data_IF_059514844324
#
_entry.id   IF_059514844324
#
_cell.length_a   1.000
_cell.length_b   1.000
_cell.length_c   1.000
_cell.angle_alpha   90.00
_cell.angle_beta   90.00
_cell.angle_gamma   90.00
#
_symmetry.space_group_name_H-M   'P 1'
#
loop_
_entity.id
_entity.type
_entity.pdbx_description
1 polymer ?
#
# COMPACT_ATOMS: atom_id res chain seq x y z
N UNK A 1 20.87 1.38 6.95
CA UNK A 1 20.72 1.39 5.28
C UNK A 1 20.17 2.70 4.66
N UNK A 2 20.42 3.64 3.91
CA UNK A 2 19.89 4.85 3.45
C UNK A 2 19.57 4.35 1.74
N UNK A 3 17.99 4.27 1.82
CA UNK A 3 17.26 3.76 0.72
C UNK A 3 17.95 5.05 -0.18
N UNK A 4 17.91 5.07 -1.50
CA UNK A 4 18.29 6.46 -2.45
C UNK A 4 16.57 6.98 -2.77
N UNK A 5 15.94 6.30 -2.52
CA UNK A 5 14.50 6.96 -2.26
C UNK A 5 13.55 6.19 -0.98
N UNK A 6 12.98 6.82 -0.13
CA UNK A 6 12.59 6.54 1.18
C UNK A 6 10.77 6.17 0.71
N UNK A 7 10.48 5.03 1.40
CA UNK A 7 9.09 4.51 0.78
C UNK A 7 8.15 5.73 1.82
N UNK A 8 7.25 5.55 1.06
CA UNK A 8 5.50 6.59 1.26
C UNK A 8 5.65 5.71 3.10
N UNK A 9 4.75 6.45 4.17
CA UNK A 9 4.65 6.03 5.10
C UNK A 9 3.32 4.95 4.78
N UNK A 10 2.68 4.06 5.68
CA UNK A 10 1.67 2.83 5.01
C UNK A 10 0.55 3.61 5.65
N UNK A 11 -0.54 3.65 4.78
CA UNK A 11 -1.62 4.32 5.29
C UNK A 11 -2.07 2.85 6.08
N UNK A 12 -3.64 3.19 6.91
CA UNK A 12 -4.45 2.13 7.18
C UNK A 12 -4.73 0.92 6.40
N UNK A 13 -5.18 0.92 5.14
CA UNK A 13 -5.41 0.13 4.26
C UNK A 13 -4.37 -0.66 4.29
N UNK A 14 -3.12 -0.45 3.77
CA UNK A 14 -2.04 -1.15 2.91
C UNK A 14 -1.67 -1.76 4.09
N UNK A 15 -1.80 -1.26 5.73
CA UNK A 15 -1.22 -1.95 6.85
C UNK A 15 -3.00 -3.19 7.28
N UNK A 16 -3.98 -3.13 6.80
CA UNK A 16 -4.44 -3.76 6.70
C UNK A 16 -4.82 -5.10 5.92
N UNK A 17 -4.00 -4.40 4.40
CA UNK A 17 -4.04 -5.92 3.61
C UNK A 17 -3.06 -6.46 4.02
N UNK A 18 -1.94 -6.07 4.24
CA UNK A 18 -0.76 -6.45 5.02
C UNK A 18 -1.04 -7.61 5.97
N UNK A 19 -1.86 -7.33 6.58
CA UNK A 19 -2.67 -8.04 8.13
C UNK A 19 -2.83 -9.54 7.55
N UNK A 20 -4.52 -8.80 6.38
CA UNK A 20 -5.36 -10.32 5.95
C UNK A 20 -4.50 -11.15 4.84
N UNK A 21 -3.50 -10.42 4.16
CA UNK A 21 -2.45 -11.53 3.36
C UNK A 21 -1.71 -12.32 4.33
N UNK A 22 -1.45 -12.15 4.99
CA UNK A 22 -1.02 -13.19 6.08
C UNK A 22 -2.18 -14.29 6.74
N UNK A 23 -3.12 -14.12 6.21
CA UNK A 23 -4.38 -14.69 7.15
C UNK A 23 -4.30 -16.28 6.09
N UNK A 24 -4.43 -16.94 7.43
CA UNK A 24 -4.85 -18.67 6.61
C UNK A 24 -5.64 -18.84 5.17
N UNK A 25 -6.65 -17.36 5.12
CA UNK A 25 -7.69 -17.38 4.10
C UNK A 25 -6.93 -17.14 2.73
N UNK A 26 -6.02 -16.33 2.83
CA UNK A 26 -5.19 -15.96 1.71
C UNK A 26 -3.48 -16.92 1.34
N UNK A 27 -3.34 -16.91 2.49
CA UNK A 27 -2.02 -17.84 2.83
C UNK A 27 -1.66 -19.06 2.30
N UNK A 28 -2.93 -20.05 2.27
CA UNK A 28 -3.04 -21.34 1.76
C UNK A 28 -3.80 -21.33 0.65
N UNK A 29 -3.72 -20.41 -0.06
CA UNK A 29 -4.63 -20.71 -1.41
C UNK A 29 -3.49 -21.34 -3.09
N UNK A 30 -4.37 -21.83 -3.93
CA UNK A 30 -3.36 -22.22 -4.83
C UNK A 30 -2.73 -21.30 -5.54
N UNK A 31 -1.65 -21.27 -6.25
CA UNK A 31 -0.41 -20.10 -6.74
C UNK A 31 -1.45 -19.41 -8.03
N UNK A 32 -2.41 -20.02 -8.36
CA UNK A 32 -3.42 -19.15 -9.92
C UNK A 32 -4.33 -17.93 -8.79
N UNK A 33 -4.69 -18.48 -7.32
CA UNK A 33 -5.85 -17.58 -6.55
C UNK A 33 -4.88 -16.66 -5.98
N UNK A 34 -3.65 -16.57 -5.98
CA UNK A 34 -2.88 -15.99 -5.23
C UNK A 34 -2.36 -14.56 -6.08
N UNK A 35 -3.15 -14.38 -7.07
CA UNK A 35 -2.84 -13.67 -8.46
C UNK A 35 -3.25 -11.87 -7.33
N UNK A 36 -2.35 -11.25 -7.07
CA UNK A 36 -2.36 -10.00 -6.42
C UNK A 36 -3.25 -9.42 -6.37
N UNK A 37 -3.80 -8.88 -8.20
CA UNK A 37 -5.25 -8.46 -8.24
C UNK A 37 -6.13 -8.82 -7.64
N UNK A 38 -6.19 -10.38 -7.82
CA UNK A 38 -7.97 -10.85 -7.35
C UNK A 38 -7.54 -10.61 -5.67
N UNK A 39 -6.67 -11.33 -4.71
CA UNK A 39 -6.39 -11.14 -3.45
C UNK A 39 -6.73 -9.57 -3.24
N UNK A 40 -5.93 -8.21 -4.28
CA UNK A 40 -6.08 -7.27 -3.57
C UNK A 40 -7.63 -6.83 -3.20
N UNK A 41 -8.36 -7.34 -4.69
CA UNK A 41 -9.67 -6.70 -4.80
C UNK A 41 -11.03 -7.57 -3.44
N UNK A 42 -10.18 -8.80 -3.16
CA UNK A 42 -11.25 -9.06 -1.80
C UNK A 42 -11.12 -8.62 -0.51
N UNK A 43 -9.77 -8.21 0.08
CA UNK A 43 -9.59 -7.15 0.81
C UNK A 43 -10.17 -6.08 0.94
N UNK A 44 -10.23 -5.46 -0.40
CA UNK A 44 -10.76 -3.84 -0.26
C UNK A 44 -11.89 -4.26 0.03
N UNK A 45 -13.30 -5.65 -0.75
CA UNK A 45 -14.52 -5.63 -0.05
C UNK A 45 -14.17 -5.90 1.26
N UNK A 46 -13.24 -6.83 2.07
CA UNK A 46 -13.35 -6.98 3.64
C UNK A 46 -13.24 -5.94 4.18
N UNK A 47 -12.54 -4.58 3.79
CA UNK A 47 -12.44 -3.44 4.58
C UNK A 47 -13.16 -2.65 4.63
N UNK A 48 -14.15 -2.47 3.06
CA UNK A 48 -15.55 -1.68 3.23
C UNK A 48 -16.49 -2.40 4.54
N UNK A 49 -15.98 -3.42 5.23
CA UNK A 49 -17.19 -4.15 5.32
C UNK A 49 -17.19 -4.60 7.00
N UNK A 50 -15.49 -4.38 7.39
CA UNK A 50 -14.96 -4.56 7.92
C UNK A 50 -15.38 -3.63 9.66
N UNK A 51 -15.66 -3.80 10.89
CA UNK A 51 -16.06 -3.24 11.94
C UNK A 51 -15.79 -2.26 12.28
N UNK A 52 -15.76 -1.09 12.62
CA UNK A 52 -15.48 0.50 13.50
C UNK A 52 -14.53 -0.06 14.39
N UNK A 53 -14.31 -0.72 15.27
CA UNK A 53 -13.39 -0.99 16.23
C UNK A 53 -12.18 -1.42 14.98
N UNK A 54 -12.22 -2.03 14.59
CA UNK A 54 -10.69 -2.98 13.88
C UNK A 54 -10.39 -1.50 12.87
N UNK A 55 -10.92 -0.52 12.06
CA UNK A 55 -10.98 0.75 11.66
C UNK A 55 -10.10 1.46 12.00
N UNK A 56 -10.61 1.50 13.28
CA UNK A 56 -9.90 2.54 14.33
C UNK A 56 -8.59 2.02 15.07
N UNK A 57 -7.91 0.39 15.21
CA UNK A 57 -6.74 0.17 15.54
C UNK A 57 -6.11 0.29 14.03
N UNK A 58 -6.57 -0.02 12.65
CA UNK A 58 -5.37 0.19 11.73
C UNK A 58 -5.55 2.04 11.56
N UNK A 59 -6.51 2.78 12.21
CA UNK A 59 -6.20 4.36 12.15
C UNK A 59 -4.80 4.40 13.26
N UNK A 60 -5.23 3.79 14.65
CA UNK A 60 -3.83 4.22 15.33
C UNK A 60 -2.88 3.52 15.02
N UNK A 61 -2.32 2.67 13.89
CA UNK A 61 -1.53 2.23 13.23
C UNK A 61 -0.71 2.75 12.40
N UNK A 62 -1.66 3.46 11.57
CA UNK A 62 -1.17 4.47 10.70
C UNK A 62 -0.49 5.89 11.40
N UNK A 63 -0.83 6.27 12.44
CA UNK A 63 -0.60 7.31 13.64
C UNK A 63 0.91 6.88 13.71
N UNK A 64 0.91 5.87 14.35
CA UNK A 64 1.80 5.32 15.34
C UNK A 64 3.43 5.22 13.89
N UNK A 65 2.78 4.45 12.68
CA UNK A 65 3.82 4.36 11.22
C UNK A 65 4.54 6.02 10.84
N UNK A 66 3.43 6.89 11.09
CA UNK A 66 3.91 8.17 10.75
C UNK A 66 4.83 8.89 11.79
N UNK A 67 4.63 8.56 13.11
CA UNK A 67 5.63 8.78 13.98
C UNK A 67 6.88 8.42 13.76
N UNK A 68 7.01 7.01 13.69
CA UNK A 68 8.28 5.74 12.83
C UNK A 68 9.00 6.59 12.14
N UNK A 69 7.98 6.95 10.96
CA UNK A 69 8.79 7.20 9.49
C UNK A 69 9.21 8.68 9.77
N UNK A 70 9.08 9.03 10.59
CA UNK A 70 9.33 11.06 11.11
C UNK A 70 10.73 11.04 11.59
N UNK A 71 10.67 9.49 12.83
CA UNK A 71 11.73 8.93 13.33
C UNK A 71 13.10 8.68 12.33
N UNK A 72 12.51 7.85 11.49
CA UNK A 72 14.03 7.21 10.93
C UNK A 72 14.31 8.32 9.21
N UNK A 73 13.24 8.93 8.97
CA UNK A 73 13.60 9.76 7.67
C UNK A 73 13.51 11.01 8.08
N UNK A 74 13.37 11.92 9.21
CA UNK A 74 13.11 12.97 9.01
C UNK A 74 12.39 13.90 8.85
N UNK A 75 12.29 15.40 9.53
CA UNK A 75 11.11 15.67 9.53
C UNK A 75 10.97 16.42 7.79
N UNK A 76 12.25 16.61 7.50
CA UNK A 76 12.09 17.34 5.67
C UNK A 76 12.25 16.33 4.63
N UNK A 77 11.74 14.88 5.07
CA UNK A 77 11.10 13.65 4.36
C UNK A 77 9.52 14.10 3.30
N UNK A 78 10.52 14.56 2.09
CA UNK A 78 9.25 15.17 1.11
C UNK A 78 9.35 13.66 0.15
N UNK A 79 8.33 12.97 -0.70
CA UNK A 79 7.63 12.07 -1.43
C UNK A 79 8.08 12.97 -2.80
N UNK A 80 9.08 12.31 -3.44
CA UNK A 80 9.24 12.65 -4.57
C UNK A 80 8.56 11.50 -5.73
N UNK A 81 7.74 12.35 -6.52
CA UNK A 81 7.21 11.62 -7.67
C UNK A 81 7.78 11.31 -8.92
N UNK A 82 7.91 10.36 -9.64
CA UNK A 82 8.84 9.70 -10.87
C UNK A 82 7.86 10.07 -11.70
N UNK A 83 8.28 11.21 -12.62
CA UNK A 83 6.85 11.82 -14.05
C UNK A 83 6.89 10.64 -14.93
N UNK A 84 5.86 9.98 -15.43
CA UNK A 84 5.61 9.10 -16.30
C UNK A 84 6.29 9.86 -17.71
N UNK A 85 7.21 9.11 -17.91
CA UNK A 85 7.54 9.48 -19.41
C UNK A 85 6.09 9.72 -20.24
N UNK A 86 6.03 10.94 -20.58
CA UNK A 86 5.30 10.92 -22.22
C UNK A 86 5.49 10.47 -23.10
N UNK A 87 5.11 9.14 -23.29
CA UNK A 87 4.89 8.67 -24.92
C UNK A 87 4.72 9.81 -25.69
N UNK A 88 5.49 10.40 -26.66
CA UNK A 88 5.70 11.16 -27.59
C UNK A 88 4.14 10.29 -28.99
N UNK A 89 3.55 10.35 -28.75
CA UNK A 89 3.08 9.46 -30.24
C UNK A 89 3.31 10.60 -31.34
N UNK A 90 4.70 10.08 -32.50
CA UNK A 90 4.71 10.59 -33.08
C UNK A 90 3.34 10.44 -34.33
N UNK A 91 2.80 11.52 -34.78
CA UNK A 91 1.84 11.60 -35.97
C UNK A 91 2.37 11.52 -36.88
N UNK A 92 1.99 10.64 -37.72
CA UNK A 92 2.50 10.78 -38.99
C UNK A 92 1.64 10.21 -40.20
N UNK A 93 1.46 12.08 -40.53
CA UNK A 93 0.59 12.31 -41.59
C UNK A 93 1.26 12.52 -42.58
N UNK A 94 0.51 11.22 -43.83
CA UNK A 94 1.22 11.48 -45.13
C UNK A 94 -0.24 11.97 -46.01
#
# INVERSE_FOLDING_TARGET
>A
IKVKTPPRPQNRFILYRRFKSRSPKFKKRRKEDRKVKLTSKEIAILWKNETEEVKKVFCALERMVKIKHREVYGDDYKYKKKKRGSSISSDNSS
#
